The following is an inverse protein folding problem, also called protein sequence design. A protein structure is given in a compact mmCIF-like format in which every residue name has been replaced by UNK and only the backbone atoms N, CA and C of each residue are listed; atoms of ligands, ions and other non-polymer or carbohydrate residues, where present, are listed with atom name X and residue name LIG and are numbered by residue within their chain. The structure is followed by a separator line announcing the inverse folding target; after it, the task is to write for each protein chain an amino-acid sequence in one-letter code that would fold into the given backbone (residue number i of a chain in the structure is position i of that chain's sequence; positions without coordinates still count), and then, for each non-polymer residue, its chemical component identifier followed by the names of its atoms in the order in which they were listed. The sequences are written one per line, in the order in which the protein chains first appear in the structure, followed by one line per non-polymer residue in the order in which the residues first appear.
data_IF_546408469637
#
_entry.id   IF_546408469637
#
_cell.length_a   1.000
_cell.length_b   1.000
_cell.length_c   1.000
_cell.angle_alpha   90.00
_cell.angle_beta   90.00
_cell.angle_gamma   90.00
#
_symmetry.space_group_name_H-M   'P 1'
#
loop_
_entity.id
_entity.type
_entity.pdbx_description
1 polymer ?
#
# COMPACT_ATOMS: atom_id res chain seq x y z
N UNK A 1 5.79 11.26 -11.20
CA UNK A 1 4.64 11.84 -10.43
C UNK A 1 3.31 12.18 -10.62
N UNK A 2 3.21 13.19 -11.60
CA UNK A 2 2.12 13.64 -12.24
C UNK A 2 1.01 12.86 -12.30
N UNK A 3 1.32 11.70 -13.06
CA UNK A 3 0.28 10.18 -13.19
C UNK A 3 0.09 9.57 -11.80
N UNK A 4 0.73 9.77 -11.19
CA UNK A 4 0.32 8.92 -9.66
C UNK A 4 -1.06 9.96 -8.73
N UNK A 5 -1.01 11.28 -8.72
CA UNK A 5 -1.43 11.97 -8.71
C UNK A 5 -3.30 12.59 -9.15
N UNK A 6 -2.93 12.14 -10.51
CA UNK A 6 -4.09 12.21 -11.44
C UNK A 6 -4.70 10.94 -11.49
N UNK A 7 -4.42 9.64 -11.02
CA UNK A 7 -5.12 8.73 -11.02
C UNK A 7 -6.01 8.99 -10.05
N UNK A 8 -6.16 9.76 -8.50
CA UNK A 8 -6.93 9.46 -7.62
C UNK A 8 -6.43 8.52 -6.86
N UNK A 9 -5.58 7.73 -6.65
CA UNK A 9 -4.90 6.28 -5.85
C UNK A 9 -4.67 6.57 -4.74
N UNK A 10 -4.29 8.35 -4.02
CA UNK A 10 -3.68 8.02 -3.09
C UNK A 10 -4.21 9.48 -2.53
N UNK A 11 -4.39 9.66 -0.99
CA UNK A 11 -4.45 10.99 -0.49
C UNK A 11 -2.94 11.48 0.40
N UNK A 12 -2.72 12.64 -0.39
CA UNK A 12 -1.34 12.99 -0.21
C UNK A 12 -2.16 13.85 1.53
N UNK A 13 -1.28 13.92 2.87
CA UNK A 13 -1.70 14.36 3.43
C UNK A 13 -1.08 16.09 3.87
N UNK A 14 -2.21 17.66 3.93
CA UNK A 14 -1.32 18.65 4.12
C UNK A 14 -0.89 19.04 5.20
N UNK A 15 0.24 18.09 5.56
CA UNK A 15 1.65 18.69 6.36
C UNK A 15 2.80 19.14 6.02
N UNK A 16 3.00 19.80 7.00
CA UNK A 16 4.38 20.98 6.72
C UNK A 16 5.83 20.22 7.52
N UNK A 17 5.69 19.69 8.58
CA UNK A 17 6.25 19.73 9.63
C UNK A 17 7.32 18.20 9.33
N UNK A 18 7.22 17.46 8.27
CA UNK A 18 8.14 16.00 8.12
C UNK A 18 7.38 14.95 8.68
N UNK A 19 6.17 14.69 9.23
CA UNK A 19 5.51 14.46 10.05
C UNK A 19 4.23 13.50 9.07
N UNK A 20 4.56 13.48 7.89
CA UNK A 20 4.08 12.52 6.89
C UNK A 20 3.72 11.34 6.88
N UNK A 21 4.40 10.39 7.51
CA UNK A 21 3.89 9.27 8.32
C UNK A 21 2.91 9.31 9.20
N UNK A 22 2.78 10.04 10.27
CA UNK A 22 2.15 9.77 11.67
C UNK A 22 0.82 10.21 10.42
N UNK A 23 0.34 11.45 9.90
CA UNK A 23 -0.96 12.18 9.32
C UNK A 23 -1.30 10.93 8.55
N UNK A 24 -0.69 10.00 7.39
CA UNK A 24 -0.95 9.14 6.82
C UNK A 24 -1.45 8.25 7.60
N UNK A 25 -1.00 7.46 8.48
CA UNK A 25 -0.91 6.55 9.37
C UNK A 25 -2.20 6.46 9.99
N UNK A 26 -2.49 7.86 10.97
CA UNK A 26 -3.77 8.13 11.20
C UNK A 26 -4.74 8.06 10.47
N UNK A 27 -4.78 8.41 9.53
CA UNK A 27 -5.75 8.91 8.31
C UNK A 27 -6.32 7.90 7.66
N UNK A 28 -5.41 6.94 7.21
CA UNK A 28 -5.77 5.25 6.80
C UNK A 28 -6.79 4.97 8.02
N UNK A 29 -6.43 4.55 8.86
CA UNK A 29 -7.00 3.75 10.06
C UNK A 29 -7.99 5.11 10.33
N UNK A 30 -8.41 6.22 10.17
CA UNK A 30 -9.64 7.01 10.55
C UNK A 30 -9.86 6.95 9.13
N UNK A 31 -10.40 6.78 8.68
CA UNK A 31 -11.11 7.45 6.99
C UNK A 31 -11.71 8.22 7.12
N UNK A 32 -11.72 9.37 6.26
CA UNK A 32 -13.51 10.54 6.03
C UNK A 32 -13.83 10.55 4.49
N UNK A 33 -14.90 10.90 4.07
CA UNK A 33 -15.01 11.29 2.59
C UNK A 33 -14.82 12.49 2.30
N UNK A 34 -14.91 13.39 3.38
CA UNK A 34 -15.13 15.09 3.06
C UNK A 34 -13.64 15.52 3.59
N UNK A 35 -12.67 16.34 2.77
CA UNK A 35 -11.35 16.93 2.84
C UNK A 35 -10.71 15.86 3.74
N UNK A 36 -10.49 15.03 3.10
CA UNK A 36 -9.73 13.41 3.62
C UNK A 36 -7.70 13.98 3.96
N UNK A 37 -7.44 15.09 3.01
CA UNK A 37 -6.21 15.45 2.74
C UNK A 37 -5.87 16.59 3.88
N UNK A 38 -6.84 16.77 4.48
CA UNK A 38 -6.52 18.35 5.95
C UNK A 38 -6.38 17.21 7.35
N UNK A 39 -5.35 17.67 8.00
CA UNK A 39 -5.44 17.75 9.71
C UNK A 39 -6.60 18.76 9.96
N UNK A 40 -7.18 17.79 10.33
CA UNK A 40 -8.53 18.48 11.62
C UNK A 40 -8.11 18.55 12.87
N UNK A 41 -8.82 18.93 13.89
CA UNK A 41 -8.84 19.24 15.54
C UNK A 41 -9.33 17.64 15.45
N UNK A 42 -10.01 17.13 14.77
CA UNK A 42 -10.39 15.45 15.19
C UNK A 42 -9.08 14.45 14.58
N UNK A 43 -8.61 14.59 13.75
CA UNK A 43 -7.77 13.73 13.08
C UNK A 43 -6.42 13.58 14.53
N UNK A 44 -6.18 15.30 14.69
CA UNK A 44 -4.79 15.66 15.92
C UNK A 44 -5.56 14.71 16.87
N UNK A 45 -6.38 14.43 17.42
CA UNK A 45 -7.08 14.05 18.54
C UNK A 45 -7.02 12.46 18.06
N UNK A 46 -7.15 12.18 17.38
CA UNK A 46 -7.26 10.96 16.82
C UNK A 46 -6.14 9.71 17.24
N UNK A 47 -4.83 10.92 16.43
CA UNK A 47 -3.42 10.46 16.52
C UNK A 47 -3.22 9.96 17.56
N UNK A 48 -3.89 10.63 18.69
CA UNK A 48 -3.16 10.66 20.13
C UNK A 48 -3.57 9.26 20.95
N UNK A 49 -4.54 8.61 20.34
CA UNK A 49 -4.47 7.04 20.31
C UNK A 49 -3.69 6.03 19.95
N UNK A 50 -2.63 6.27 19.38
CA UNK A 50 -1.80 5.88 18.61
C UNK A 50 -0.40 5.75 19.79
N UNK A 51 0.82 5.11 19.56
CA UNK A 51 2.09 5.06 20.35
C UNK A 51 2.88 5.34 19.22
N UNK A 52 3.49 6.62 19.54
CA UNK A 52 4.36 6.80 18.53
C UNK A 52 5.90 6.62 19.15
N UNK A 53 6.37 6.29 20.38
CA UNK A 53 7.64 5.97 21.21
C UNK A 53 8.48 5.12 20.33
N UNK A 54 9.84 6.19 19.87
CA UNK A 54 10.83 5.32 19.07
C UNK A 54 10.86 6.04 17.61
N UNK A 55 9.62 6.50 17.14
CA UNK A 55 9.49 6.89 15.24
C UNK A 55 9.89 8.48 15.50
N UNK A 56 10.99 8.25 14.67
CA UNK A 56 11.71 10.00 14.33
C UNK A 56 10.58 10.48 13.55
N UNK A 57 10.45 11.91 13.10
CA UNK A 57 9.99 12.85 12.05
C UNK A 57 10.89 13.18 11.01
N UNK A 58 10.88 13.28 10.11
CA UNK A 58 10.29 12.40 9.25
C UNK A 58 10.68 10.64 9.40
N UNK A 59 9.90 10.26 9.15
CA UNK A 59 9.97 8.41 9.85
C UNK A 59 10.54 7.79 8.27
N UNK A 60 11.95 7.24 8.81
CA UNK A 60 12.64 6.18 7.79
C UNK A 60 11.93 4.95 7.68
N UNK A 61 11.99 4.19 6.71
CA UNK A 61 11.58 3.07 6.49
C UNK A 61 11.49 2.28 7.42
N UNK A 62 12.45 1.90 8.38
CA UNK A 62 12.76 1.02 9.22
C UNK A 62 11.82 1.25 10.21
N UNK A 63 11.50 2.03 11.04
CA UNK A 63 10.60 2.71 12.02
C UNK A 63 9.42 2.13 11.91
N UNK A 64 8.57 2.06 10.59
CA UNK A 64 7.80 1.31 10.34
C UNK A 64 7.23 0.31 10.88
N UNK A 65 8.12 -0.86 11.05
CA UNK A 65 8.12 -1.87 11.81
C UNK A 65 7.83 -1.52 14.03
N UNK A 66 9.19 -0.86 14.23
CA UNK A 66 8.34 -0.11 15.28
C UNK A 66 7.23 0.07 15.76
N UNK A 67 6.51 0.90 14.76
CA UNK A 67 5.31 1.43 15.17
C UNK A 67 4.34 0.11 14.45
N UNK A 68 4.41 -0.47 14.26
CA UNK A 68 3.64 -1.57 13.93
C UNK A 68 3.65 -2.61 15.05
N UNK A 69 4.76 -3.04 15.90
CA UNK A 69 4.61 -3.53 17.16
C UNK A 69 4.07 -2.64 18.40
N UNK A 70 4.10 -1.94 18.30
CA UNK A 70 3.70 -0.66 19.25
C UNK A 70 2.44 -0.17 19.39
N UNK A 71 1.40 -0.59 17.94
CA UNK A 71 0.09 -0.44 17.57
C UNK A 71 -0.25 -1.26 17.58
N UNK A 72 -0.05 -3.16 17.07
CA UNK A 72 -0.49 -3.86 16.55
C UNK A 72 -1.39 -3.74 15.65
N UNK A 73 -0.86 -2.84 14.87
CA UNK A 73 -1.20 -2.82 12.85
C UNK A 73 -0.10 -3.15 11.64
N UNK A 74 -0.99 -3.39 11.22
CA UNK A 74 0.30 -4.10 9.82
C UNK A 74 -0.04 -2.72 8.77
N UNK A 75 1.24 -2.31 8.54
CA UNK A 75 1.51 -1.39 7.45
C UNK A 75 2.27 -1.75 6.11
N UNK A 76 1.56 -1.95 5.39
CA UNK A 76 2.50 -2.20 3.84
C UNK A 76 3.18 -1.11 3.20
N UNK A 77 4.13 -0.93 2.30
CA UNK A 77 4.09 0.77 1.98
C UNK A 77 4.62 0.09 0.65
N UNK A 78 4.53 1.28 -0.31
CA UNK A 78 5.38 0.95 -1.71
C UNK A 78 6.00 2.22 -1.91
N UNK A 79 6.64 2.09 -2.87
CA UNK A 79 7.20 2.94 -3.83
C UNK A 79 7.16 3.60 -4.58
N UNK A 80 7.40 4.20 -5.97
CA UNK A 80 7.15 4.70 -7.26
C UNK A 80 8.68 4.79 -8.29
N UNK A 81 9.04 3.74 -9.09
CA UNK A 81 9.59 4.26 -10.08
C UNK A 81 9.11 5.25 -11.18
N UNK A 82 9.62 6.44 -11.22
CA UNK A 82 9.36 7.33 -12.28
C UNK A 82 9.79 7.00 -13.52
N UNK A 83 11.07 6.53 -13.51
CA UNK A 83 11.47 5.76 -15.35
C UNK A 83 10.80 4.95 -15.44
N UNK A 84 9.94 4.08 -14.57
CA UNK A 84 9.89 2.60 -14.92
C UNK A 84 8.12 2.79 -15.15
N UNK A 85 7.41 3.79 -14.42
CA UNK A 85 6.25 4.14 -14.11
C UNK A 85 5.25 3.02 -13.76
N UNK A 86 6.03 2.55 -12.63
CA UNK A 86 5.59 1.53 -11.80
C UNK A 86 5.88 1.46 -10.58
N UNK A 87 4.97 1.06 -9.46
CA UNK A 87 4.68 0.77 -8.35
C UNK A 87 5.51 -0.88 -7.69
N UNK A 88 6.14 -0.04 -6.68
CA UNK A 88 7.05 -1.62 -5.81
C UNK A 88 6.93 -1.71 -4.57
N UNK A 89 6.85 -2.65 -4.05
CA UNK A 89 6.74 -2.98 -2.49
C UNK A 89 8.03 -2.71 -2.11
N UNK A 90 8.24 -1.56 -1.15
CA UNK A 90 9.12 -1.34 -0.16
C UNK A 90 9.16 -2.20 1.19
N UNK A 91 7.88 -2.49 1.65
CA UNK A 91 7.84 -2.87 2.87
C UNK A 91 6.17 -3.66 2.62
N UNK A 92 6.30 -5.02 2.99
CA UNK A 92 4.99 -5.83 3.12
C UNK A 92 5.48 -6.48 4.77
N UNK A 93 4.16 -6.35 5.35
CA UNK A 93 4.00 -6.82 6.59
C UNK A 93 3.34 -7.93 6.94
N UNK A 94 3.26 -9.39 7.51
CA UNK A 94 2.91 -10.30 7.28
C UNK A 94 2.28 -10.50 8.41
N UNK A 95 1.00 -11.39 8.05
CA UNK A 95 -0.45 -11.74 9.12
C UNK A 95 -1.21 -11.25 8.35
N UNK A 96 -2.34 -12.16 9.21
CA UNK A 96 -3.54 -11.29 9.10
C UNK A 96 -4.61 -10.65 9.94
N UNK A 97 -4.68 -9.40 9.78
CA UNK A 97 -5.17 -8.02 10.73
C UNK A 97 -6.62 -7.34 10.20
N UNK A 98 -7.10 -7.17 10.49
CA UNK A 98 -8.60 -6.41 10.51
C UNK A 98 -7.75 -4.90 10.04
N UNK A 99 -6.83 -4.15 10.74
CA UNK A 99 -5.95 -2.99 10.09
C UNK A 99 -5.08 -3.34 9.23
N UNK A 100 -5.49 -3.17 8.15
CA UNK A 100 -4.21 -2.92 7.51
C UNK A 100 -3.99 -1.54 6.52
N UNK A 101 -2.80 -0.53 6.68
CA UNK A 101 -2.48 0.40 6.56
C UNK A 101 -1.64 0.36 4.93
N UNK A 102 -2.23 1.26 3.97
CA UNK A 102 -1.42 0.94 2.66
C UNK A 102 -1.15 2.54 2.52
N UNK A 103 0.37 2.41 2.20
CA UNK A 103 1.17 3.93 1.96
C UNK A 103 1.78 4.04 0.70
N UNK A 104 2.05 4.70 0.13
CA UNK A 104 2.94 5.37 -0.77
C UNK A 104 4.40 5.60 -0.28
N UNK A 105 5.17 5.82 -0.72
CA UNK A 105 6.33 6.68 0.13
C UNK A 105 6.92 6.89 -1.55
N UNK A 106 6.76 8.28 -1.39
CA UNK A 106 7.71 9.14 -2.90
C UNK A 106 7.99 10.46 -2.38
N UNK A 107 8.78 11.16 -2.59
CA UNK A 107 10.17 12.04 -2.85
C UNK A 107 9.89 12.25 -0.76
N UNK A 108 10.32 11.30 0.06
CA UNK A 108 10.42 11.50 1.44
C UNK A 108 9.35 11.67 2.15
N UNK A 109 8.13 11.17 1.64
CA UNK A 109 6.91 11.14 2.02
C UNK A 109 6.30 10.26 1.72
N UNK A 110 5.03 10.11 2.96
CA UNK A 110 4.16 9.04 3.38
C UNK A 110 3.01 9.48 2.85
N UNK A 111 2.10 9.04 1.52
CA UNK A 111 0.73 9.24 1.57
C UNK A 111 -0.21 7.61 1.39
N UNK A 112 -1.31 8.21 1.90
CA UNK A 112 -1.73 6.99 2.00
C UNK A 112 -2.59 6.68 0.64
N UNK A 113 -2.86 5.10 0.59
CA UNK A 113 -3.09 4.56 -0.66
C UNK A 113 -4.96 4.13 -0.22
N UNK A 114 -5.43 4.78 -1.10
CA UNK A 114 -6.82 5.18 -1.24
C UNK A 114 -7.33 3.48 -2.13
N UNK A 115 -6.94 3.15 -3.06
CA UNK A 115 -7.07 2.86 -4.13
C UNK A 115 -6.05 1.57 -4.58
N UNK A 116 -5.53 0.10 -4.10
CA UNK A 116 -5.47 -0.27 -4.66
C UNK A 116 -5.33 -0.69 -6.69
N UNK A 117 -6.37 -0.84 -6.51
CA UNK A 117 -6.90 -0.81 -8.46
C UNK A 117 -6.20 0.29 -9.05
N UNK A 118 -6.62 1.42 -8.90
CA UNK A 118 -6.12 2.85 -9.41
C UNK A 118 -4.63 3.12 -9.35
N UNK A 119 -3.80 2.56 -8.52
CA UNK A 119 -2.45 2.33 -8.13
C UNK A 119 -1.53 1.77 -8.97
N UNK A 120 -2.44 0.23 -8.99
CA UNK A 120 -1.60 -0.51 -10.16
C UNK A 120 -2.43 -0.64 -11.69
N UNK A 121 -3.11 0.50 -11.62
CA UNK A 121 -3.84 0.32 -13.15
C UNK A 121 -3.03 0.55 -14.45
N UNK A 122 -1.89 0.97 -14.42
CA UNK A 122 -0.92 0.76 -16.02
C UNK A 122 -0.02 -0.37 -15.82
N UNK A 123 0.52 -0.56 -14.78
CA UNK A 123 1.04 -2.37 -14.54
C UNK A 123 0.07 -3.18 -15.10
N UNK A 124 -1.24 -3.34 -14.63
CA UNK A 124 -2.09 -4.13 -14.99
C UNK A 124 -2.72 -3.82 -16.55
N UNK A 125 -2.20 -2.64 -17.26
CA UNK A 125 -3.09 -2.99 -18.91
C UNK A 125 -1.98 -2.70 -19.24
N UNK A 126 -0.84 -3.01 -19.11
CA UNK A 126 0.10 -2.97 -20.08
C UNK A 126 -0.06 -4.43 -20.84
N UNK A 127 -1.00 -5.09 -20.52
CA UNK A 127 -1.51 -6.35 -21.17
C UNK A 127 -3.07 -5.93 -22.10
N UNK A 128 -3.04 -6.75 -23.15
CA UNK A 128 -4.91 -6.47 -23.91
C UNK A 128 -5.44 -6.68 -23.11
N UNK A 129 -6.10 -6.70 -21.76
CA UNK A 129 -7.05 -6.67 -21.31
C UNK A 129 -7.21 -5.80 -19.90
N UNK A 130 -8.12 -4.60 -20.96
CA UNK A 130 -8.42 -3.43 -20.33
C UNK A 130 -9.93 -3.82 -19.49
N UNK A 131 -9.63 -3.86 -17.73
CA UNK A 131 -10.62 -4.39 -16.86
C UNK A 131 -10.53 -3.89 -15.95
N UNK A 132 -10.80 -3.50 -14.58
CA UNK A 132 -10.73 -2.91 -13.25
C UNK A 132 -9.97 -4.11 -12.41
N UNK A 133 -9.33 -4.06 -11.49
CA UNK A 133 -8.62 -4.87 -11.04
C UNK A 133 -9.31 -4.82 -9.86
N UNK A 134 -9.50 -6.13 -8.62
CA UNK A 134 -9.45 -6.06 -6.71
C UNK A 134 -8.16 -6.71 -6.77
N UNK A 135 -7.55 -5.93 -5.28
CA UNK A 135 -6.12 -6.38 -5.03
C UNK A 135 -6.55 -6.61 -3.67
N UNK A 136 -6.10 -8.66 -3.27
CA UNK A 136 -6.11 -8.70 -1.90
C UNK A 136 -5.25 -7.32 -1.04
N UNK A 137 -5.40 -7.13 -0.02
CA UNK A 137 -4.56 -5.91 0.65
C UNK A 137 -3.54 -6.84 1.67
N UNK A 138 -3.87 -8.26 1.96
CA UNK A 138 -2.88 -8.90 2.42
C UNK A 138 -1.53 -9.46 1.30
N UNK A 139 -2.52 -10.48 0.10
CA UNK A 139 -1.03 -10.52 -0.87
C UNK A 139 -0.85 -10.44 -1.85
N UNK A 140 -1.77 -9.07 -2.32
CA UNK A 140 -1.45 -7.79 -2.82
C UNK A 140 -2.10 -9.19 -4.73
N UNK A 141 -2.49 -10.46 -4.19
CA UNK A 141 -3.00 -10.85 -5.30
C UNK A 141 -4.02 -9.87 -6.42
N UNK A 142 -4.36 -10.04 -7.71
CA UNK A 142 -5.33 -9.42 -8.55
C UNK A 142 -6.02 -10.08 -8.74
N UNK A 143 -7.55 -9.85 -8.78
CA UNK A 143 -8.41 -10.25 -8.87
C UNK A 143 -9.52 -9.87 -10.05
N UNK A 144 -10.13 -10.65 -10.90
CA UNK A 144 -11.57 -9.80 -12.25
C UNK A 144 -12.63 -9.49 -11.64
N UNK A 145 -12.80 -9.73 -10.20
CA UNK A 145 -14.16 -9.06 -9.62
C UNK A 145 -13.87 -9.22 -7.64
N UNK A 146 -15.07 -8.18 -7.43
CA UNK A 146 -14.86 -8.20 -5.76
C UNK A 146 -15.58 -9.71 -4.98
N UNK A 147 -16.36 -10.11 -5.62
CA UNK A 147 -17.00 -11.55 -5.36
C UNK A 147 -15.57 -12.67 -4.98
N UNK A 148 -14.72 -12.52 -6.23
CA UNK A 148 -13.62 -13.33 -6.46
C UNK A 148 -12.31 -13.10 -5.55
N UNK A 149 -12.23 -12.24 -4.81
CA UNK A 149 -11.69 -11.31 -3.69
C UNK A 149 -11.88 -11.69 -2.45
N UNK A 150 -13.21 -11.77 -2.44
CA UNK A 150 -13.91 -11.98 -1.06
C UNK A 150 -13.86 -13.35 -0.52
N UNK A 151 -14.46 -14.28 -1.57
CA UNK A 151 -13.39 -15.66 -1.73
C UNK A 151 -12.64 -15.93 -1.10
N UNK A 152 -11.46 -15.39 -1.66
CA UNK A 152 -10.36 -15.29 -1.71
C UNK A 152 -9.66 -15.17 -0.34
N UNK A 153 -9.91 -13.63 0.03
CA UNK A 153 -10.49 -13.73 1.35
C UNK A 153 -10.63 -14.40 2.39
N UNK A 154 -11.76 -14.86 2.28
CA UNK A 154 -12.75 -15.78 3.79
C UNK A 154 -12.24 -17.41 3.55
N UNK A 155 -11.29 -17.76 2.67
CA UNK A 155 -11.12 -18.96 2.72
C UNK A 155 -9.82 -19.46 2.70
N UNK A 156 -9.00 -18.82 1.77
CA UNK A 156 -7.20 -19.18 1.71
C UNK A 156 -5.88 -17.99 1.84
N UNK A 157 -6.24 -16.80 2.08
CA UNK A 157 -5.67 -15.37 1.95
C UNK A 157 -4.16 -15.81 3.04
N UNK A 158 -3.25 -16.68 2.69
CA UNK A 158 -2.29 -16.91 3.65
C UNK A 158 -1.18 -15.53 3.31
N UNK A 159 -0.96 -15.05 3.82
CA UNK A 159 0.18 -14.05 3.81
C UNK A 159 1.71 -14.62 3.31
N UNK A 160 1.35 -14.13 1.67
CA UNK A 160 2.28 -15.02 0.80
C UNK A 160 3.74 -14.20 0.93
N UNK A 161 4.75 -14.87 0.96
CA UNK A 161 6.27 -14.55 0.86
C UNK A 161 6.57 -14.16 -1.33
N UNK A 162 6.00 -12.59 -1.18
CA UNK A 162 6.45 -12.31 -2.47
C UNK A 162 7.74 -11.86 -2.75
N UNK A 163 8.79 -12.13 -3.17
CA UNK A 163 9.43 -11.60 -3.89
C UNK A 163 9.72 -10.27 -4.74
N UNK A 164 9.96 -9.61 -4.21
CA UNK A 164 9.61 -7.72 -4.77
C UNK A 164 10.23 -8.15 -6.53
N UNK A 165 10.91 -8.68 -6.65
CA UNK A 165 11.11 -8.58 -8.43
C UNK A 165 10.65 -9.17 -9.38
N UNK A 166 9.15 -10.17 -8.77
CA UNK A 166 8.38 -10.58 -9.59
C UNK A 166 7.10 -9.51 -10.29
N UNK A 167 7.11 -8.37 -9.76
CA UNK A 167 6.22 -7.41 -10.73
C UNK A 167 6.96 -6.53 -11.58
N UNK A 168 8.59 -6.18 -11.90
CA UNK A 168 8.72 -5.93 -12.85
C UNK A 168 9.03 -6.48 -13.80
N UNK A 169 7.85 -6.19 -14.97
CA UNK A 169 7.62 -6.42 -16.13
C UNK A 169 9.37 -5.64 -17.28
N UNK A 170 10.11 -6.47 -17.47
CA UNK A 170 10.57 -6.38 -18.61
C UNK A 170 10.58 -5.19 -19.62
N UNK A 171 11.18 -4.31 -20.00
CA UNK A 171 10.98 -3.28 -21.27
C UNK A 171 11.07 -4.32 -22.86
N UNK A 172 10.48 -5.25 -22.69
CA UNK A 172 9.97 -6.31 -24.04
C UNK A 172 8.95 -6.98 -24.09
N UNK A 173 7.97 -6.58 -23.47
CA UNK A 173 6.73 -6.79 -24.31
C UNK A 173 6.48 -8.45 -24.16
N UNK A 174 7.16 -8.90 -23.42
CA UNK A 174 6.79 -10.95 -23.42
C UNK A 174 6.60 -10.63 -21.47
N UNK A 175 5.06 -11.20 -21.20
CA UNK A 175 4.42 -11.15 -19.91
C UNK A 175 5.40 -12.72 -20.19
N UNK A 176 6.67 -12.46 -19.10
CA UNK A 176 6.75 -13.48 -18.52
C UNK A 176 6.47 -13.78 -17.09
N UNK A 177 5.65 -14.89 -17.08
CA UNK A 177 5.11 -15.15 -15.50
C UNK A 177 6.04 -15.58 -15.34
N UNK A 178 6.85 -15.75 -14.51
CA UNK A 178 7.76 -16.33 -13.75
C UNK A 178 6.94 -17.39 -13.17
N UNK A 179 6.95 -18.61 -13.52
CA UNK A 179 6.66 -20.06 -12.21
C UNK A 179 6.97 -19.49 -11.32
N UNK A 180 6.38 -19.20 -10.27
CA UNK A 180 6.81 -19.21 -8.88
C UNK A 180 6.83 -20.99 -8.05
N UNK A 181 7.66 -21.62 -8.33
CA UNK A 181 7.50 -22.65 -8.25
C UNK A 181 7.58 -22.84 -6.21
N UNK A 182 5.84 -23.65 -6.37
CA UNK A 182 5.08 -23.35 -4.98
C UNK A 182 6.23 -24.52 -4.23
N UNK A 183 6.44 -23.85 -3.09
CA UNK A 183 6.92 -24.77 -2.02
C UNK A 183 6.29 -24.70 -0.80
N UNK A 184 5.89 -26.15 -1.24
CA UNK A 184 4.80 -26.16 -0.08
C UNK A 184 5.62 -26.85 0.90
N UNK A 185 6.21 -25.94 2.10
CA UNK A 185 6.89 -26.94 3.58
C UNK A 185 5.26 -27.05 4.12
N UNK A 186 5.54 -28.21 4.05
CA UNK A 186 4.66 -28.59 5.30
C UNK A 186 5.21 -28.28 6.95
#
# INVERSE_FOLDING_TARGET
MKSLINRGATINMKCIDGESFKWSVTRALNPTTKRSERITKVLIQQSKNYNWDSIDFPTPLEQVKTFEKNNNVLVNVFGFDDDRDCVTSLKLSKGVHEGRVLLLFVNNRYTVVKSMSRLFCRQATRGRRKGKRFYCNNCLQPFTSDERLNEHVSSFCLPFKMNVHDFCITHEGDIRVLKVKWALTK
#
